data_IF_757792673178
#
_entry.id   IF_757792673178
#
_cell.length_a   1.000
_cell.length_b   1.000
_cell.length_c   1.000
_cell.angle_alpha   90.00
_cell.angle_beta   90.00
_cell.angle_gamma   90.00
#
_symmetry.space_group_name_H-M   'P 1'
#
loop_
_entity.id
_entity.type
_entity.pdbx_description
1 polymer ?
#
# COMPACT_ATOMS: atom_id res chain seq x y z
N UNK A 1 9.02 -0.13 25.74
CA UNK A 1 8.55 -0.69 27.33
C UNK A 1 9.30 -1.07 28.01
N UNK A 2 9.59 -0.39 29.14
CA UNK A 2 10.27 -0.76 30.49
C UNK A 2 9.82 -2.71 30.90
N UNK A 3 10.96 -3.45 30.69
CA UNK A 3 10.42 -4.76 30.44
C UNK A 3 10.10 -5.18 32.38
N UNK A 4 10.51 -4.71 33.29
CA UNK A 4 10.89 -4.44 34.34
C UNK A 4 9.20 -3.81 35.28
N UNK A 5 8.77 -2.63 34.36
CA UNK A 5 7.44 -2.16 34.67
C UNK A 5 6.22 -3.26 33.69
N UNK A 6 6.33 -3.81 32.91
CA UNK A 6 6.06 -4.87 32.45
C UNK A 6 5.46 -6.06 33.50
N UNK A 7 6.60 -6.35 34.01
CA UNK A 7 7.01 -7.99 35.06
C UNK A 7 6.14 -7.15 35.95
N UNK A 8 6.28 -6.11 36.78
CA UNK A 8 5.70 -5.46 37.98
C UNK A 8 4.53 -4.99 37.88
N UNK A 9 3.47 -4.73 36.86
CA UNK A 9 2.48 -4.20 36.52
C UNK A 9 1.82 -5.67 36.05
N UNK A 10 2.53 -6.96 35.38
CA UNK A 10 2.15 -8.27 35.22
C UNK A 10 1.72 -8.75 36.68
N UNK A 11 2.11 -8.85 37.52
CA UNK A 11 2.27 -9.72 38.84
C UNK A 11 0.90 -8.66 39.41
N UNK A 12 0.81 -7.65 39.56
CA UNK A 12 -0.63 -7.03 40.01
C UNK A 12 -1.65 -6.82 39.42
N UNK A 13 -2.13 -6.86 38.43
CA UNK A 13 -2.95 -6.92 37.73
C UNK A 13 -3.85 -8.25 37.39
N UNK A 14 -5.57 -8.67 37.59
CA UNK A 14 -6.01 -9.59 37.61
C UNK A 14 -6.18 -9.69 36.36
N UNK A 15 -5.41 -10.17 35.09
CA UNK A 15 -5.31 -10.34 33.54
C UNK A 15 -4.57 -11.89 33.54
N UNK A 16 -5.07 -12.33 32.78
CA UNK A 16 -4.13 -13.62 31.90
C UNK A 16 -3.13 -13.39 31.37
N UNK A 17 -3.58 -12.39 30.24
CA UNK A 17 -2.73 -12.03 29.08
C UNK A 17 -2.41 -10.70 29.24
N UNK A 18 -1.08 -10.20 29.09
CA UNK A 18 -0.52 -8.52 29.10
C UNK A 18 0.58 -8.92 28.01
N UNK A 19 -0.09 -7.64 27.10
CA UNK A 19 0.29 -7.37 25.75
C UNK A 19 1.21 -6.46 26.14
N UNK A 20 2.37 -6.39 25.33
CA UNK A 20 3.55 -5.11 25.31
C UNK A 20 3.90 -4.80 23.88
N UNK A 21 3.78 -4.05 23.65
CA UNK A 21 4.36 -3.03 22.14
C UNK A 21 3.44 -3.57 20.76
N UNK A 22 2.21 -3.84 21.32
CA UNK A 22 1.47 -4.35 20.56
C UNK A 22 -0.52 -3.53 20.72
N UNK A 23 -1.21 -3.55 19.59
CA UNK A 23 -2.60 -3.36 20.01
C UNK A 23 -2.98 -4.50 20.78
N UNK A 24 -3.96 -4.07 21.94
CA UNK A 24 -4.52 -5.41 22.74
C UNK A 24 -5.42 -6.58 21.80
N UNK A 25 -6.22 -5.68 21.00
CA UNK A 25 -7.04 -6.80 20.42
C UNK A 25 -6.14 -7.56 19.02
N UNK A 26 -5.03 -7.26 18.51
CA UNK A 26 -3.90 -8.08 17.70
C UNK A 26 -3.31 -8.82 19.08
N UNK A 27 -3.01 -8.19 19.74
CA UNK A 27 -1.59 -9.11 20.88
C UNK A 27 -2.75 -10.46 21.60
N UNK A 28 -3.75 -9.81 22.03
CA UNK A 28 -4.39 -10.74 22.44
C UNK A 28 -5.31 -11.97 21.75
N UNK A 29 -5.24 -11.85 20.82
CA UNK A 29 -5.37 -13.32 20.16
C UNK A 29 -4.42 -14.52 19.78
N UNK A 30 -3.06 -13.20 19.89
CA UNK A 30 -1.97 -14.27 19.51
C UNK A 30 -1.45 -14.76 18.15
N UNK A 31 -0.65 -15.40 17.99
CA UNK A 31 -0.53 -15.87 16.42
C UNK A 31 0.70 -15.37 15.82
N UNK A 32 -0.05 -14.08 14.96
CA UNK A 32 1.39 -13.40 14.33
C UNK A 32 2.03 -12.36 14.70
N UNK A 33 1.68 -11.77 15.78
CA UNK A 33 1.88 -11.19 17.03
C UNK A 33 2.39 -11.28 17.95
N UNK A 34 2.44 -11.99 18.28
CA UNK A 34 3.38 -12.65 19.24
C UNK A 34 3.34 -14.23 19.32
N UNK A 35 4.11 -15.05 21.04
CA UNK A 35 3.85 -16.16 20.44
C UNK A 35 2.84 -16.76 21.69
N UNK A 36 1.96 -16.28 21.50
CA UNK A 36 0.69 -16.54 22.48
C UNK A 36 -0.02 -17.84 21.16
N UNK A 37 -0.46 -18.94 21.67
CA UNK A 37 -1.31 -19.58 20.69
C UNK A 37 -2.35 -18.42 20.49
N UNK A 38 -3.49 -19.02 19.41
CA UNK A 38 -4.68 -18.14 18.48
C UNK A 38 -5.41 -18.58 19.64
N UNK A 39 -6.35 -17.96 19.50
CA UNK A 39 -7.25 -17.91 20.78
C UNK A 39 -8.71 -17.07 20.67
N UNK A 40 -9.75 -16.99 20.80
CA UNK A 40 -10.72 -16.58 20.42
C UNK A 40 -11.31 -16.22 22.11
N UNK A 41 -11.34 -17.09 22.98
CA UNK A 41 -11.64 -17.12 24.37
C UNK A 41 -10.89 -16.41 24.93
N UNK A 42 -11.65 -15.54 25.44
CA UNK A 42 -11.35 -14.11 26.14
C UNK A 42 -11.41 -14.14 28.02
N UNK A 43 -12.07 -15.30 28.36
CA UNK A 43 -11.84 -15.33 29.86
C UNK A 43 -11.13 -15.15 30.45
N UNK A 44 -10.54 -14.68 31.82
CA UNK A 44 -9.35 -14.57 32.36
C UNK A 44 -9.41 -15.44 33.74
N UNK A 45 -9.62 -16.37 32.88
CA UNK A 45 -9.27 -17.69 34.18
C UNK A 45 -10.30 -17.69 35.40
N UNK A 46 -8.92 -17.51 36.21
CA UNK A 46 -10.03 -18.15 38.03
C UNK A 46 -10.61 -16.74 38.21
N UNK A 47 -9.69 -15.39 37.62
CA UNK A 47 -10.13 -14.20 37.81
C UNK A 47 -11.33 -13.76 37.48
N UNK A 48 -12.06 -14.76 35.98
CA UNK A 48 -13.30 -13.97 35.41
C UNK A 48 -14.57 -15.28 35.91
N UNK A 49 -14.13 -15.99 37.04
CA UNK A 49 -14.67 -17.38 37.49
C UNK A 49 -15.12 -18.35 36.60
N UNK A 50 -14.09 -18.39 35.92
CA UNK A 50 -14.47 -19.36 34.49
C UNK A 50 -14.10 -20.63 35.15
N UNK A 51 -15.22 -21.83 34.63
CA UNK A 51 -15.29 -23.26 34.90
C UNK A 51 -14.22 -24.08 34.14
N UNK A 52 -14.03 -24.97 34.14
CA UNK A 52 -13.04 -25.84 32.86
C UNK A 52 -14.38 -27.28 32.62
N UNK A 53 -14.12 -27.64 31.01
CA UNK A 53 -14.95 -28.61 31.12
C UNK A 53 -14.13 -30.00 31.17
N UNK A 54 -13.19 -30.28 31.39
CA UNK A 54 -12.02 -30.67 31.51
C UNK A 54 -11.89 -31.36 32.88
N UNK A 55 -11.14 -32.85 32.71
CA UNK A 55 -11.18 -33.25 34.28
C UNK A 55 -9.70 -32.08 35.11
N UNK A 56 -10.43 -31.78 35.88
CA UNK A 56 -9.90 -30.79 36.96
C UNK A 56 -7.94 -31.44 37.14
N UNK A 57 -7.22 -30.46 36.89
CA UNK A 57 -5.59 -30.88 37.37
C UNK A 57 -4.86 -30.06 38.28
N UNK A 58 -3.68 -30.33 38.49
CA UNK A 58 -3.00 -29.45 39.17
C UNK A 58 -3.10 -28.12 38.34
N UNK A 59 -2.80 -28.47 37.00
CA UNK A 59 -2.55 -27.39 35.97
C UNK A 59 -4.07 -26.26 36.03
N UNK A 60 -4.84 -26.68 36.23
CA UNK A 60 -5.86 -25.89 36.38
C UNK A 60 -6.08 -24.70 37.88
N UNK A 61 -5.13 -25.63 38.68
CA UNK A 61 -5.27 -24.52 40.06
C UNK A 61 -4.40 -23.31 39.80
N UNK A 62 -3.53 -23.40 38.66
CA UNK A 62 -2.67 -22.64 38.31
C UNK A 62 -2.94 -21.24 37.49
N UNK A 63 -2.69 -20.12 38.45
CA UNK A 63 -2.89 -18.69 37.68
C UNK A 63 -1.83 -18.30 36.73
N UNK A 64 -1.66 -18.94 35.11
CA UNK A 64 -0.73 -19.06 34.02
C UNK A 64 -1.25 -17.23 33.96
N UNK A 65 -0.09 -16.59 33.95
CA UNK A 65 0.34 -15.32 33.16
C UNK A 65 0.93 -15.33 32.11
N UNK A 66 1.02 -14.78 30.96
CA UNK A 66 1.44 -14.66 29.59
C UNK A 66 2.00 -13.22 29.03
N UNK A 67 3.07 -13.22 29.43
CA UNK A 67 3.29 -11.99 28.48
C UNK A 67 3.91 -12.19 27.26
N UNK A 68 3.44 -11.06 26.11
CA UNK A 68 3.26 -10.87 24.62
C UNK A 68 3.72 -10.19 24.50
N UNK A 69 5.15 -10.33 24.00
CA UNK A 69 6.42 -9.22 23.24
C UNK A 69 5.89 -9.76 21.50
N UNK A 70 5.72 -8.14 20.93
CA UNK A 70 6.77 -8.33 19.98
C UNK A 70 7.38 -8.64 19.43
N UNK A 71 7.63 -9.86 18.79
CA UNK A 71 8.96 -10.11 17.53
C UNK A 71 9.59 -9.35 17.10
N UNK A 72 10.28 -8.77 17.59
CA UNK A 72 11.36 -7.76 16.56
C UNK A 72 12.39 -8.59 15.94
N UNK A 73 11.86 -9.26 15.08
CA UNK A 73 13.21 -9.90 13.96
C UNK A 73 13.58 -9.04 13.19
N UNK A 74 14.27 -9.54 11.90
CA UNK A 74 15.41 -8.76 11.29
C UNK A 74 14.45 -8.09 10.56
N UNK A 75 14.75 -6.67 10.56
CA UNK A 75 13.77 -6.04 9.30
C UNK A 75 14.59 -5.58 8.01
N UNK A 76 13.97 -5.62 6.85
CA UNK A 76 14.08 -5.33 5.84
C UNK A 76 13.18 -4.11 5.15
N UNK A 77 13.99 -3.69 3.95
CA UNK A 77 12.49 -3.00 2.94
C UNK A 77 12.93 -3.22 1.59
N UNK A 78 11.58 -2.96 1.43
CA UNK A 78 11.35 -3.56 -0.30
C UNK A 78 11.09 -2.35 -1.20
N UNK A 79 11.67 -2.01 -2.21
CA UNK A 79 11.67 -0.96 -3.36
C UNK A 79 11.28 -1.54 -4.46
N UNK A 80 10.83 -1.16 -5.61
CA UNK A 80 11.32 -1.47 -6.61
C UNK A 80 12.78 -1.21 -7.17
N UNK A 81 13.24 -2.65 -8.00
CA UNK A 81 14.58 -2.80 -8.38
C UNK A 81 14.97 -1.52 -9.31
N UNK A 82 13.94 -0.56 -9.81
CA UNK A 82 14.74 0.28 -10.14
C UNK A 82 13.82 1.29 -10.37
N UNK A 83 13.85 2.95 -9.66
CA UNK A 83 13.08 4.19 -10.17
C UNK A 83 14.10 4.93 -11.05
N UNK A 84 13.76 5.34 -12.11
CA UNK A 84 13.43 6.56 -12.77
C UNK A 84 12.53 7.77 -12.63
N UNK A 85 13.56 9.11 -12.16
CA UNK A 85 12.68 10.07 -11.97
C UNK A 85 13.31 11.30 -12.92
N UNK A 86 12.45 12.50 -12.40
CA UNK A 86 12.77 13.56 -13.38
C UNK A 86 12.65 13.70 -14.58
N UNK A 87 12.43 14.70 -15.29
CA UNK A 87 11.88 15.01 -16.65
C UNK A 87 12.36 14.59 -17.82
N UNK A 88 11.98 13.84 -18.73
CA UNK A 88 11.71 12.74 -19.59
C UNK A 88 12.42 11.35 -19.28
N UNK A 89 12.21 10.78 -18.21
CA UNK A 89 12.64 9.04 -17.86
C UNK A 89 12.08 8.77 -18.40
N UNK A 90 10.94 8.67 -18.50
CA UNK A 90 9.81 8.10 -19.92
C UNK A 90 10.92 7.52 -20.70
N UNK A 91 12.26 8.35 -20.91
CA UNK A 91 13.00 7.56 -22.13
C UNK A 91 13.76 6.36 -21.81
N UNK A 92 13.71 5.79 -20.72
CA UNK A 92 14.26 4.22 -20.11
C UNK A 92 13.08 3.47 -21.33
N UNK A 93 12.10 3.75 -21.62
CA UNK A 93 11.27 2.72 -21.80
C UNK A 93 12.08 1.83 -23.65
N UNK A 94 12.83 3.48 -23.87
CA UNK A 94 13.36 2.59 -25.36
C UNK A 94 14.75 2.16 -24.82
N UNK A 95 15.46 2.22 -23.85
CA UNK A 95 16.78 1.44 -23.83
C UNK A 95 16.37 0.17 -23.15
N UNK A 96 14.65 0.15 -22.40
CA UNK A 96 14.56 -1.46 -21.69
C UNK A 96 15.01 -2.75 -22.54
N UNK A 97 15.63 -3.35 -22.07
CA UNK A 97 16.00 -4.46 -22.89
C UNK A 97 15.12 -5.53 -22.28
N UNK A 98 14.75 -6.11 -23.62
CA UNK A 98 14.33 -7.33 -23.69
C UNK A 98 12.60 -7.64 -23.73
N UNK A 99 12.35 -6.16 -23.51
CA UNK A 99 11.12 -5.64 -24.80
C UNK A 99 10.59 -5.92 -25.57
N UNK A 100 9.59 -6.73 -25.85
CA UNK A 100 9.09 -7.33 -27.36
C UNK A 100 7.38 -7.07 -27.25
N UNK A 101 6.97 -7.23 -26.59
CA UNK A 101 5.70 -7.14 -26.52
C UNK A 101 4.83 -6.24 -25.00
N UNK A 102 4.20 -5.03 -25.64
CA UNK A 102 4.27 -3.87 -24.54
C UNK A 102 2.25 -3.88 -24.45
N UNK A 103 1.90 -4.08 -23.39
CA UNK A 103 0.80 -3.94 -22.98
C UNK A 103 0.37 -2.34 -22.33
N UNK A 104 -0.01 -1.95 -22.64
CA UNK A 104 0.08 -0.63 -21.79
C UNK A 104 -1.82 -0.62 -21.35
N UNK A 105 -1.72 -0.42 -19.99
CA UNK A 105 -2.82 -0.52 -19.21
C UNK A 105 -3.08 1.05 -18.49
N UNK A 106 -4.36 1.20 -18.60
CA UNK A 106 -4.63 2.64 -18.28
C UNK A 106 -6.11 3.49 -18.33
N UNK A 107 -6.37 4.42 -18.24
CA UNK A 107 -7.60 5.05 -18.42
C UNK A 107 -8.10 5.84 -19.37
N UNK A 108 -9.51 5.92 -19.56
CA UNK A 108 -9.76 6.64 -20.68
C UNK A 108 -9.45 8.41 -20.62
N UNK A 109 -9.57 8.60 -19.84
CA UNK A 109 -8.51 9.96 -19.67
C UNK A 109 -7.49 10.57 -20.09
N UNK A 110 -6.35 9.11 -19.77
CA UNK A 110 -5.12 9.62 -19.99
C UNK A 110 -4.86 9.66 -21.07
N UNK A 111 -5.80 8.53 -22.16
CA UNK A 111 -5.45 8.38 -23.49
C UNK A 111 -5.97 9.07 -24.41
N UNK A 112 -6.92 10.30 -23.99
CA UNK A 112 -7.52 11.09 -24.49
C UNK A 112 -6.43 12.66 -24.43
N UNK A 113 -6.21 12.61 -22.84
CA UNK A 113 -4.70 13.96 -23.15
C UNK A 113 -3.42 13.31 -24.22
N UNK A 114 -3.49 12.08 -24.95
CA UNK A 114 -2.52 11.95 -25.61
C UNK A 114 -1.31 11.09 -24.76
N UNK A 115 -1.16 10.87 -23.38
CA UNK A 115 -0.24 9.89 -22.76
C UNK A 115 0.43 8.92 -23.64
N UNK A 116 -0.98 7.51 -23.77
CA UNK A 116 -0.53 6.73 -24.35
C UNK A 116 0.34 6.86 -25.39
N UNK A 117 -0.05 7.91 -26.38
CA UNK A 117 0.68 8.34 -27.77
C UNK A 117 2.18 8.61 -27.65
N UNK A 118 2.82 9.23 -26.32
CA UNK A 118 3.61 9.83 -25.39
C UNK A 118 4.33 8.57 -25.18
N UNK A 119 4.14 7.18 -24.85
CA UNK A 119 4.95 6.33 -23.99
C UNK A 119 4.99 5.42 -25.99
N UNK A 120 3.71 5.15 -26.67
CA UNK A 120 3.89 4.58 -28.17
C UNK A 120 5.28 5.07 -28.58
N UNK A 121 5.45 6.81 -29.05
CA UNK A 121 6.40 7.38 -29.66
C UNK A 121 7.61 7.30 -29.50
N UNK A 122 7.94 6.50 -27.91
CA UNK A 122 9.40 6.25 -27.11
C UNK A 122 9.58 4.71 -27.98
N UNK A 123 8.57 3.93 -27.42
CA UNK A 123 8.95 2.66 -27.65
C UNK A 123 8.51 2.68 -29.77
N UNK A 124 8.30 3.60 -30.16
CA UNK A 124 8.56 3.69 -31.51
C UNK A 124 10.08 3.85 -32.25
N UNK A 125 10.69 4.52 -31.23
CA UNK A 125 11.86 4.82 -31.34
C UNK A 125 13.70 3.89 -30.89
N UNK A 126 12.70 2.71 -30.61
CA UNK A 126 13.67 1.42 -30.16
C UNK A 126 13.79 0.83 -31.70
N UNK A 127 15.27 0.32 -31.59
CA UNK A 127 16.47 -0.43 -32.59
C UNK A 127 14.85 -1.48 -33.08
N UNK A 128 14.61 -2.22 -31.76
CA UNK A 128 13.93 -3.47 -32.42
C UNK A 128 12.41 -2.94 -32.18
N UNK A 129 11.53 -3.49 -33.21
CA UNK A 129 10.04 -3.65 -32.98
C UNK A 129 9.14 -4.18 -31.91
N UNK A 130 8.67 -3.44 -30.90
CA UNK A 130 7.81 -4.13 -30.26
C UNK A 130 6.24 -4.06 -30.44
N UNK A 131 5.80 -4.86 -30.49
CA UNK A 131 4.14 -4.97 -30.51
C UNK A 131 3.76 -4.41 -29.39
N UNK A 132 2.68 -3.95 -29.97
CA UNK A 132 2.12 -3.05 -28.10
C UNK A 132 0.62 -3.36 -28.82
N UNK A 133 -0.27 -3.58 -27.19
CA UNK A 133 -1.79 -3.76 -27.28
C UNK A 133 -1.85 -2.29 -26.11
N UNK A 134 -3.69 -2.36 -25.99
CA UNK A 134 -4.15 -1.62 -24.71
C UNK A 134 -5.15 -1.77 -24.39
N UNK A 135 -5.42 -1.47 -23.03
CA UNK A 135 -5.99 -1.90 -22.23
C UNK A 135 -6.69 0.17 -21.50
N UNK A 136 -7.48 0.79 -22.24
CA UNK A 136 -7.65 2.09 -21.69
C UNK A 136 -9.49 1.97 -20.89
N UNK A 137 -9.69 0.85 -20.17
CA UNK A 137 -11.05 1.12 -19.52
C UNK A 137 -10.71 0.82 -18.13
N UNK A 138 -9.73 1.09 -17.67
CA UNK A 138 -9.74 1.45 -16.39
C UNK A 138 -10.98 2.00 -15.42
N UNK A 139 -11.27 1.98 -14.51
CA UNK A 139 -12.46 2.34 -14.16
C UNK A 139 -11.72 2.87 -12.48
N UNK A 140 -12.51 4.42 -12.08
CA UNK A 140 -11.73 4.72 -10.87
C UNK A 140 -12.83 3.83 -9.38
N UNK A 141 -11.36 3.53 -9.05
CA UNK A 141 -12.14 2.63 -7.53
C UNK A 141 -12.28 1.23 -8.89
N UNK A 142 -10.99 0.28 -8.88
CA UNK A 142 -11.07 -0.65 -10.17
C UNK A 142 -11.74 -1.70 -9.73
N UNK A 143 -12.51 -2.41 -10.52
CA UNK A 143 -13.70 -3.42 -9.95
C UNK A 143 -13.01 -4.37 -10.54
N UNK A 144 -13.21 -5.58 -9.83
CA UNK A 144 -12.63 -7.18 -10.40
C UNK A 144 -13.34 -7.70 -11.60
N UNK A 145 -14.63 -6.96 -11.81
CA UNK A 145 -14.54 -7.65 -13.22
C UNK A 145 -14.23 -6.85 -14.47
N UNK A 146 -13.98 -6.04 -14.18
CA UNK A 146 -12.86 -4.77 -15.12
C UNK A 146 -11.88 -5.69 -15.37
N UNK A 147 -10.79 -5.75 -14.14
CA UNK A 147 -9.87 -6.43 -14.12
C UNK A 147 -9.51 -7.65 -14.73
N UNK A 148 -10.72 -8.22 -15.03
CA UNK A 148 -10.82 -9.36 -15.59
C UNK A 148 -10.98 -9.56 -17.37
N UNK A 149 -11.82 -8.69 -17.19
CA UNK A 149 -11.75 -8.55 -18.47
C UNK A 149 -10.40 -7.78 -19.69
N UNK A 150 -9.38 -6.90 -18.70
CA UNK A 150 -8.12 -6.79 -19.02
C UNK A 150 -7.06 -8.03 -19.03
N UNK A 151 -7.33 -8.68 -18.20
CA UNK A 151 -6.64 -10.24 -18.00
C UNK A 151 -7.02 -11.14 -19.21
N UNK A 152 -7.96 -11.24 -19.88
CA UNK A 152 -8.40 -11.57 -20.60
C UNK A 152 -7.85 -11.26 -22.27
N UNK A 153 -7.36 -10.05 -22.21
CA UNK A 153 -6.96 -9.21 -23.37
C UNK A 153 -5.51 -9.66 -23.09
N UNK A 154 -5.04 -9.49 -21.97
CA UNK A 154 -3.29 -9.79 -21.67
C UNK A 154 -2.81 -11.38 -21.75
N UNK A 155 -4.05 -12.10 -21.22
CA UNK A 155 -3.91 -13.65 -21.96
C UNK A 155 -3.62 -14.19 -23.40
N UNK A 156 -4.33 -13.50 -23.92
CA UNK A 156 -4.32 -13.32 -25.81
C UNK A 156 -3.29 -12.68 -26.36
N UNK A 157 -2.54 -11.25 -25.84
CA UNK A 157 -1.70 -10.87 -26.61
C UNK A 157 -0.53 -11.04 -26.11
N UNK A 158 -0.48 -11.82 -24.82
CA UNK A 158 0.97 -12.18 -24.08
C UNK A 158 2.04 -11.52 -23.77
N UNK A 159 1.75 -9.79 -23.54
CA UNK A 159 3.16 -9.49 -23.03
C UNK A 159 4.39 -9.73 -22.10
N UNK A 160 5.04 -9.44 -22.37
CA UNK A 160 6.44 -9.65 -21.39
C UNK A 160 7.13 -8.01 -20.82
N UNK A 161 6.17 -7.50 -21.08
CA UNK A 161 6.23 -6.23 -20.30
C UNK A 161 4.77 -5.61 -20.37
N UNK A 162 4.74 -5.26 -18.77
CA UNK A 162 3.13 -4.14 -18.52
C UNK A 162 3.45 -2.95 -17.96
N UNK A 163 2.80 -1.88 -18.79
CA UNK A 163 3.49 -0.59 -19.04
C UNK A 163 1.81 0.21 -17.99
N UNK A 164 1.43 0.52 -16.81
CA UNK A 164 0.84 1.09 -15.75
C UNK A 164 0.90 2.32 -15.99
N UNK A 165 -0.18 2.88 -16.90
CA UNK A 165 0.05 4.85 -16.61
C UNK A 165 -1.38 5.52 -16.14
N UNK A 166 -1.32 5.83 -14.94
CA UNK A 166 -2.33 6.67 -14.55
C UNK A 166 -1.99 6.90 -12.96
N UNK A 167 -3.42 7.33 -12.32
CA UNK A 167 -3.47 7.48 -10.77
C UNK A 167 -3.35 5.87 -10.55
N UNK A 168 -3.62 5.69 -9.36
CA UNK A 168 -3.17 4.66 -8.25
C UNK A 168 -4.43 3.49 -8.79
N UNK A 169 -5.83 3.92 -9.59
CA UNK A 169 -6.58 3.11 -10.19
C UNK A 169 -6.05 2.01 -11.17
N UNK A 170 -5.25 2.67 -12.07
CA UNK A 170 -5.06 2.08 -13.20
C UNK A 170 -3.96 1.21 -12.81
N UNK A 171 -2.73 1.59 -11.86
CA UNK A 171 -1.22 0.97 -11.54
C UNK A 171 -2.07 -0.32 -10.37
N UNK A 172 -3.13 -0.09 -9.57
CA UNK A 172 -3.76 -1.33 -9.07
C UNK A 172 -3.92 -2.17 -9.71
N UNK A 173 -5.48 -1.78 -10.73
CA UNK A 173 -5.77 -2.75 -11.64
C UNK A 173 -4.36 -3.87 -12.63
N UNK A 174 -3.43 -2.88 -13.11
CA UNK A 174 -2.45 -3.68 -13.65
C UNK A 174 -1.18 -4.91 -12.36
N UNK A 175 -1.45 -4.25 -11.65
CA UNK A 175 -0.90 -5.52 -10.30
C UNK A 175 -1.51 -6.87 -10.09
N UNK A 176 -2.99 -6.27 -10.04
CA UNK A 176 -3.56 -7.58 -10.34
C UNK A 176 -3.51 -8.28 -11.99
N UNK A 177 -4.06 -7.74 -12.63
CA UNK A 177 -4.00 -8.20 -14.05
C UNK A 177 -2.25 -9.27 -13.93
N UNK A 178 -1.40 -8.61 -13.65
CA UNK A 178 -0.03 -8.89 -13.70
C UNK A 178 0.09 -10.35 -12.71
N UNK A 179 -0.54 -10.27 -11.75
CA UNK A 179 -0.26 -11.55 -10.72
C UNK A 179 -1.11 -12.59 -11.17
N UNK A 180 -2.52 -12.78 -11.75
CA UNK A 180 -3.26 -13.58 -12.58
C UNK A 180 -3.13 -13.87 -13.69
N UNK A 181 -2.14 -12.95 -14.62
CA UNK A 181 -1.67 -13.18 -15.97
C UNK A 181 -0.38 -14.30 -15.57
N UNK A 182 0.98 -14.16 -14.60
CA UNK A 182 1.64 -15.00 -14.48
C UNK A 182 1.26 -15.99 -13.91
N UNK A 183 0.34 -15.95 -12.74
CA UNK A 183 0.01 -17.09 -12.06
C UNK A 183 -1.60 -17.32 -12.04
N UNK A 184 -2.21 -18.23 -13.03
CA UNK A 184 -3.14 -18.31 -13.43
C UNK A 184 -4.08 -19.06 -12.00
N UNK A 185 -3.49 -19.83 -11.38
CA UNK A 185 -3.73 -20.76 -10.24
C UNK A 185 -4.44 -19.98 -9.10
N UNK A 186 -4.25 -18.60 -9.18
CA UNK A 186 -4.52 -17.52 -7.61
C UNK A 186 -6.16 -16.95 -7.83
N UNK A 187 -6.28 -17.57 -6.79
CA UNK A 187 -7.71 -17.04 -6.87
C UNK A 187 -8.01 -15.86 -6.39
N UNK A 188 -8.83 -15.30 -6.65
CA UNK A 188 -9.24 -13.92 -5.61
C UNK A 188 -9.64 -13.63 -4.39
N UNK A 189 -10.41 -15.04 -4.07
CA UNK A 189 -10.87 -14.77 -2.19
C UNK A 189 -9.59 -15.85 -1.66
N UNK A 190 -8.57 -15.93 -2.19
CA UNK A 190 -7.16 -16.68 -1.71
C UNK A 190 -6.87 -15.11 -1.30
N UNK A 191 -6.58 -14.53 -2.28
CA UNK A 191 -5.32 -13.15 -2.04
C UNK A 191 -6.66 -12.01 -1.37
N UNK A 192 -7.59 -11.91 -1.22
CA UNK A 192 -8.61 -11.03 -0.48
C UNK A 192 -8.47 -11.16 1.25
N UNK A 193 -7.94 -12.03 1.47
CA UNK A 193 -7.37 -12.34 2.73
C UNK A 193 -7.21 -10.86 3.80
N UNK A 194 -7.78 -10.87 4.93
CA UNK A 194 -7.70 -9.69 5.69
C UNK A 194 -6.46 -9.04 5.89
N UNK A 195 -5.82 -8.29 5.92
CA UNK A 195 -4.33 -7.39 6.24
C UNK A 195 -4.05 -8.03 7.64
N UNK A 196 -2.82 -8.83 7.34
CA UNK A 196 -2.12 -8.88 8.55
C UNK A 196 -1.08 -8.60 8.28
N UNK A 197 0.29 -8.74 9.26
CA UNK A 197 1.45 -8.10 8.79
C UNK A 197 2.01 -9.26 7.47
N UNK A 198 2.07 -8.50 6.81
CA UNK A 198 2.44 -9.44 5.02
C UNK A 198 3.95 -10.13 5.17
N UNK A 199 4.43 -9.65 6.47
CA UNK A 199 5.53 -10.84 6.39
C UNK A 199 5.54 -12.08 7.12
N UNK A 200 4.30 -12.46 7.64
CA UNK A 200 4.19 -13.81 8.64
C UNK A 200 2.70 -14.27 8.13
N UNK A 201 2.81 -13.96 6.67
CA UNK A 201 0.93 -14.65 5.88
C UNK A 201 1.45 -15.95 6.01
N UNK A 202 0.26 -16.85 6.33
CA UNK A 202 0.11 -18.65 5.79
C UNK A 202 0.32 -18.47 4.24
N UNK A 203 -0.60 -17.27 3.60
CA UNK A 203 -0.70 -17.31 2.19
C UNK A 203 0.20 -16.43 1.84
N UNK A 204 1.33 -16.67 0.98
CA UNK A 204 2.11 -15.94 0.35
C UNK A 204 1.67 -16.01 -1.06
N UNK A 205 1.98 -14.37 -1.55
CA UNK A 205 1.87 -14.12 -3.25
C UNK A 205 2.95 -15.07 -3.83
N UNK A 206 2.97 -15.85 -5.14
CA UNK A 206 3.96 -16.15 -5.76
C UNK A 206 4.71 -14.82 -6.45
N UNK A 207 5.97 -15.16 -6.45
CA UNK A 207 6.95 -14.73 -6.97
C UNK A 207 6.69 -13.96 -8.35
N UNK A 208 6.54 -12.81 -8.84
CA UNK A 208 6.25 -11.91 -9.93
C UNK A 208 7.45 -11.29 -10.99
N UNK A 209 7.48 -11.30 -12.42
CA UNK A 209 8.22 -10.65 -12.93
C UNK A 209 9.17 -11.80 -13.75
N UNK A 210 8.62 -13.16 -13.93
CA UNK A 210 9.32 -13.71 -14.88
C UNK A 210 8.57 -13.87 -16.02
N UNK A 211 7.19 -13.91 -16.31
CA UNK A 211 6.77 -13.46 -17.32
C UNK A 211 6.42 -12.48 -18.12
N UNK A 212 6.96 -11.49 -17.37
CA UNK A 212 6.29 -10.16 -17.65
C UNK A 212 6.83 -9.05 -16.48
N UNK A 213 7.36 -8.00 -16.88
CA UNK A 213 7.80 -7.25 -16.18
C UNK A 213 7.05 -5.79 -16.21
N UNK A 214 6.43 -5.45 -14.65
CA UNK A 214 5.68 -4.58 -14.70
C UNK A 214 6.43 -2.86 -14.12
N UNK A 215 5.64 -2.13 -15.33
CA UNK A 215 6.47 -0.73 -15.59
C UNK A 215 5.50 0.03 -14.74
N UNK A 216 5.64 1.05 -13.78
CA UNK A 216 4.31 2.12 -13.37
C UNK A 216 4.66 3.25 -13.16
N UNK A 217 4.17 4.18 -14.33
CA UNK A 217 4.47 5.50 -14.57
C UNK A 217 2.96 6.44 -13.56
N UNK A 218 2.92 6.82 -12.52
CA UNK A 218 2.07 8.00 -12.23
C UNK A 218 1.70 8.98 -12.55
N UNK A 219 0.60 9.35 -13.08
CA UNK A 219 0.13 10.95 -13.51
C UNK A 219 -0.57 11.23 -12.46
N UNK A 220 -0.29 11.26 -10.76
CA UNK A 220 -1.16 11.93 -9.80
C UNK A 220 0.22 11.93 -8.89
N UNK A 221 0.41 12.88 -8.22
CA UNK A 221 1.25 13.06 -7.01
C UNK A 221 0.63 12.57 -6.33
N UNK A 222 0.44 11.37 -5.64
CA UNK A 222 -0.54 11.08 -4.57
C UNK A 222 -0.29 9.43 -3.60
N UNK A 223 -0.76 8.76 -4.69
CA UNK A 223 -0.89 7.25 -3.86
C UNK A 223 0.71 6.57 -3.68
N UNK A 224 1.25 7.01 -4.42
CA UNK A 224 2.98 6.32 -4.37
C UNK A 224 2.57 4.69 -4.41
N UNK A 225 1.54 4.19 -5.82
CA UNK A 225 1.11 2.89 -5.78
C UNK A 225 2.61 2.27 -7.11
N UNK A 226 3.42 3.75 -7.24
CA UNK A 226 4.53 3.02 -8.78
C UNK A 226 5.88 2.49 -7.71
N UNK A 227 5.49 2.49 -6.59
CA UNK A 227 6.92 2.33 -5.54
C UNK A 227 6.21 1.47 -4.39
N UNK A 228 4.80 0.87 -4.10
CA UNK A 228 4.40 0.10 -3.03
C UNK A 228 4.01 -1.24 -3.64
N UNK A 229 3.40 -2.18 -2.51
CA UNK A 229 3.17 -3.60 -2.88
C UNK A 229 1.87 -3.26 -2.54
N UNK A 230 0.87 -2.98 -3.01
CA UNK A 230 -0.58 -2.51 -2.57
C UNK A 230 -1.72 -2.25 -3.61
N UNK A 231 -2.40 -3.32 -3.74
CA UNK A 231 -3.87 -2.36 -4.69
C UNK A 231 -4.85 -2.69 -3.83
N UNK A 232 -6.04 -1.82 -4.31
CA UNK A 232 -7.34 -1.94 -4.30
C UNK A 232 -7.79 -2.22 -5.42
N UNK A 233 -9.03 -3.28 -4.94
CA UNK A 233 -9.52 -3.55 -5.87
C UNK A 233 -11.26 -3.89 -5.08
N UNK A 234 -12.15 -3.63 -5.94
CA UNK A 234 -13.63 -3.06 -5.47
C UNK A 234 -14.39 -4.55 -6.01
N UNK A 235 -15.07 -5.65 -4.98
CA UNK A 235 -15.64 -6.48 -5.23
C UNK A 235 -16.71 -6.41 -5.66
N UNK A 236 -17.66 -6.34 -6.80
CA UNK A 236 -18.67 -5.91 -6.92
C UNK A 236 -20.18 -6.55 -6.52
N UNK A 237 -19.96 -8.08 -6.60
CA UNK A 237 -20.80 -8.99 -6.18
C UNK A 237 -21.05 -8.66 -4.34
N UNK A 238 -19.72 -8.35 -3.71
CA UNK A 238 -19.96 -7.66 -2.33
C UNK A 238 -20.37 -6.55 -2.02
N UNK A 239 -20.16 -5.92 -2.65
CA UNK A 239 -20.10 -3.90 -2.67
C UNK A 239 -18.57 -3.93 -1.55
N UNK A 240 -17.76 -4.25 -1.96
CA UNK A 240 -16.66 -3.96 -0.95
C UNK A 240 -15.01 -3.96 -1.11
N UNK A 241 -14.82 -3.14 -0.93
CA UNK A 241 -13.09 -2.71 -1.43
C UNK A 241 -12.20 -3.49 -0.73
N UNK A 242 -11.23 -4.14 -1.37
CA UNK A 242 -10.49 -4.89 -0.68
C UNK A 242 -8.85 -4.52 -0.75
N UNK A 243 -8.38 -4.26 -0.05
CA UNK A 243 -6.47 -4.07 0.00
C UNK A 243 -5.84 -5.09 0.11
N UNK A 244 -5.35 -5.43 -1.54
CA UNK A 244 -4.47 -6.65 -1.39
C UNK A 244 -3.22 -5.98 -0.93
N UNK A 245 -2.20 -6.60 -0.53
CA UNK A 245 -1.30 -6.59 0.31
C UNK A 245 -0.32 -7.50 -0.46
N UNK A 246 1.02 -7.71 -0.46
CA UNK A 246 1.89 -8.77 -0.77
C UNK A 246 3.32 -8.09 -1.41
N UNK A 247 4.19 -7.93 -1.05
CA UNK A 247 6.18 -7.37 -1.54
C UNK A 247 6.15 -8.20 -2.96
N UNK A 248 5.70 -8.79 -3.55
CA UNK A 248 5.30 -9.60 -5.11
C UNK A 248 4.73 -8.36 -5.29
N UNK A 249 3.67 -7.71 -5.26
CA UNK A 249 3.35 -6.83 -6.24
C UNK A 249 3.85 -5.22 -6.21
N UNK A 250 4.87 -5.33 -5.76
CA UNK A 250 5.92 -4.08 -5.69
C UNK A 250 6.17 -4.53 -7.29
N UNK A 251 6.12 -3.04 -8.28
CA UNK A 251 6.77 -3.37 -9.88
C UNK A 251 8.10 -3.18 -9.96
N UNK A 252 8.43 -3.80 -11.13
CA UNK A 252 9.98 -4.13 -11.60
C UNK A 252 10.31 -2.96 -11.73
N UNK A 253 9.76 -1.80 -12.00
CA UNK A 253 10.13 -0.50 -12.67
C UNK A 253 9.27 0.76 -12.49
N UNK A 254 9.51 1.89 -11.69
CA UNK A 254 8.94 3.30 -11.27
C UNK A 254 9.68 3.85 -12.35
N UNK A 255 8.76 4.80 -12.96
CA UNK A 255 9.23 5.98 -13.94
C UNK A 255 8.33 6.84 -13.63
N UNK A 256 9.03 8.18 -12.69
CA UNK A 256 8.09 9.43 -11.83
C UNK A 256 8.68 10.37 -12.81
N UNK A 257 8.08 10.53 -13.98
CA UNK A 257 8.51 11.20 -14.92
C UNK A 257 7.18 12.58 -14.95
N UNK A 258 7.69 13.91 -13.90
CA UNK A 258 6.73 14.54 -13.89
C UNK A 258 6.14 15.48 -15.25
N UNK A 259 6.01 15.12 -16.15
CA UNK A 259 6.03 15.56 -17.50
C UNK A 259 4.09 14.67 -17.09
N UNK A 260 4.14 13.87 -16.94
CA UNK A 260 2.35 13.17 -16.46
C UNK A 260 1.89 13.87 -15.93
N UNK A 261 2.68 14.45 -15.00
CA UNK A 261 1.44 15.37 -13.89
C UNK A 261 1.34 16.30 -13.68
N UNK A 262 1.75 17.24 -14.82
CA UNK A 262 1.82 18.63 -15.18
C UNK A 262 0.55 19.06 -15.59
N UNK A 263 -0.65 18.40 -16.24
CA UNK A 263 -2.02 18.60 -16.85
C UNK A 263 -2.95 18.47 -15.10
N UNK A 264 -2.69 17.80 -13.87
CA UNK A 264 -2.87 17.55 -13.46
C UNK A 264 -4.07 18.64 -12.20
N UNK A 265 -5.74 18.90 -12.60
CA UNK A 265 -6.32 19.73 -12.16
C UNK A 265 -6.06 19.81 -10.69
N UNK A 266 -6.12 21.12 -10.14
CA UNK A 266 -5.78 21.85 -8.61
C UNK A 266 -6.30 21.26 -7.93
N UNK A 267 -7.57 20.97 -8.04
CA UNK A 267 -8.48 20.24 -7.03
C UNK A 267 -8.30 18.54 -7.08
N UNK A 268 -7.81 17.73 -7.64
CA UNK A 268 -7.04 16.27 -8.03
C UNK A 268 -5.54 16.76 -6.89
N UNK A 269 -4.67 18.04 -7.44
CA UNK A 269 -3.44 18.53 -6.80
C UNK A 269 -3.44 18.63 -5.53
N UNK A 270 -4.69 19.06 -4.79
CA UNK A 270 -5.12 19.29 -3.17
C UNK A 270 -5.34 18.25 -2.55
N UNK A 271 -6.21 17.18 -3.15
CA UNK A 271 -6.16 15.98 -2.51
C UNK A 271 -5.60 14.87 -2.64
N UNK A 272 -4.94 14.84 -3.53
CA UNK A 272 -3.40 13.99 -3.98
C UNK A 272 -2.21 13.99 -2.89
N UNK A 273 -2.32 15.62 -3.19
CA UNK A 273 -0.82 16.29 -2.13
C UNK A 273 -0.94 16.38 -0.76
N UNK A 274 -2.13 16.44 0.02
CA UNK A 274 -2.52 16.23 1.33
C UNK A 274 -2.51 14.57 1.79
N UNK A 275 -3.06 14.04 0.66
CA UNK A 275 -2.58 12.29 1.05
C UNK A 275 -1.59 12.00 1.34
N UNK A 276 -0.20 12.49 0.19
CA UNK A 276 1.23 12.91 0.37
C UNK A 276 1.87 13.29 1.83
N UNK A 277 1.16 13.82 2.51
CA UNK A 277 1.49 14.01 3.94
C UNK A 277 0.80 13.48 4.57
N UNK A 278 -0.09 12.89 4.53
CA UNK A 278 -1.19 11.85 5.61
C UNK A 278 -0.21 10.62 5.24
N UNK A 279 0.41 10.38 4.13
CA UNK A 279 1.22 8.68 4.08
C UNK A 279 2.51 9.11 5.15
N UNK A 280 3.04 10.41 4.50
CA UNK A 280 4.60 10.85 5.67
C UNK A 280 4.40 10.60 6.77
N UNK A 281 3.29 11.27 7.35
CA UNK A 281 3.55 11.17 8.92
C UNK A 281 2.62 10.28 9.65
N UNK A 282 1.71 9.42 8.84
CA UNK A 282 1.59 8.23 9.41
C UNK A 282 2.51 7.30 9.19
N UNK A 283 3.66 7.17 8.09
CA UNK A 283 4.56 6.14 8.02
C UNK A 283 5.32 6.65 8.97
N UNK A 284 5.79 7.35 9.42
CA UNK A 284 6.25 8.54 10.29
C UNK A 284 6.38 8.12 12.18
N UNK A 285 4.80 8.01 12.26
CA UNK A 285 4.74 7.36 13.55
C UNK A 285 4.40 6.02 13.58
N UNK A 286 4.68 5.57 12.57
CA UNK A 286 4.05 3.61 12.61
C UNK A 286 4.84 3.21 13.36
N UNK A 287 4.36 1.96 14.27
CA UNK A 287 5.07 1.09 14.78
C UNK A 287 5.73 0.38 14.30
N UNK A 288 6.09 0.54 12.98
CA UNK A 288 6.91 -0.32 12.03
C UNK A 288 8.39 0.77 11.81
N UNK A 289 7.73 1.99 11.91
CA UNK A 289 8.85 3.08 11.05
C UNK A 289 10.49 2.50 12.18
N UNK A 290 11.34 3.21 11.24
CA UNK A 290 12.49 2.84 11.22
C UNK A 290 13.37 4.19 11.03
N UNK A 291 14.92 3.97 10.91
CA UNK A 291 15.54 5.38 10.68
C UNK A 291 16.00 5.03 9.14
N UNK A 292 15.89 4.21 8.08
CA UNK A 292 15.09 4.25 7.09
C UNK A 292 13.92 4.25 6.64
N UNK A 293 12.79 4.47 7.07
CA UNK A 293 11.35 5.22 6.52
C UNK A 293 11.54 6.54 7.29
N UNK A 294 11.67 6.88 8.06
CA UNK A 294 11.96 7.99 9.14
C UNK A 294 12.73 9.25 7.88
N UNK A 295 13.72 8.69 7.63
CA UNK A 295 14.51 9.40 6.62
C UNK A 295 13.63 10.25 5.46
N UNK A 296 12.76 9.14 4.23
CA UNK A 296 12.02 9.17 3.65
C UNK A 296 10.94 9.79 3.41
N UNK A 297 10.16 9.58 5.24
CA UNK A 297 8.68 10.05 5.68
C UNK A 297 8.99 11.69 5.92
N UNK A 298 10.51 12.37 6.56
CA UNK A 298 10.78 13.62 6.67
C UNK A 298 11.42 14.20 5.71
N UNK A 299 11.51 13.87 4.87
CA UNK A 299 11.83 14.24 3.11
C UNK A 299 10.57 14.51 2.38
N UNK A 300 9.78 13.84 3.16
CA UNK A 300 8.21 13.98 1.75
C UNK A 300 7.44 14.69 2.34
N UNK A 301 7.56 15.02 4.13
CA UNK A 301 6.39 16.09 4.91
C UNK A 301 7.50 17.37 4.25
N UNK A 302 8.28 17.57 4.41
CA UNK A 302 9.16 18.67 4.34
C UNK A 302 9.22 19.37 2.34
N UNK A 303 8.97 18.49 1.68
CA UNK A 303 8.75 18.69 0.11
C UNK A 303 7.28 19.26 0.20
N UNK A 304 6.16 18.96 0.83
CA UNK A 304 4.42 18.76 0.47
C UNK A 304 4.89 19.98 1.18
N UNK A 305 5.06 20.74 2.23
CA UNK A 305 5.30 21.80 3.33
C UNK A 305 6.05 23.07 2.41
N UNK A 306 6.76 22.85 1.34
CA UNK A 306 7.08 23.79 0.78
C UNK A 306 7.16 23.84 -0.57
N UNK A 307 5.96 23.36 -1.26
CA UNK A 307 5.91 23.43 -2.51
C UNK A 307 4.21 22.81 -2.77
N UNK A 308 3.50 22.42 -1.73
CA UNK A 308 1.99 22.10 -2.27
C UNK A 308 0.85 23.44 -2.47
N UNK A 309 1.61 24.22 -1.32
CA UNK A 309 0.48 25.59 -2.04
C UNK A 309 1.15 25.74 -3.32
N UNK A 310 1.78 26.33 -3.75
CA UNK A 310 2.37 26.81 -5.20
C UNK A 310 1.64 25.66 -6.09
N UNK A 311 2.10 24.41 -6.29
CA UNK A 311 1.88 23.10 -6.77
C UNK A 311 0.30 23.28 -6.98
N UNK A 312 -0.36 23.89 -5.87
CA UNK A 312 -1.74 23.70 -6.29
C UNK A 312 -2.67 25.47 -6.84
N UNK A 313 -2.34 26.26 -6.24
CA UNK A 313 -2.54 27.99 -6.25
C UNK A 313 -1.88 28.54 -7.76
N UNK A 314 -0.93 28.08 -8.01
CA UNK A 314 -0.24 28.97 -9.00
C UNK A 314 0.14 27.76 -10.39
N UNK A 315 -0.11 26.14 -10.30
CA UNK A 315 0.00 25.36 -11.26
C UNK A 315 1.91 25.64 -11.19
N UNK A 316 2.75 25.91 -10.52
CA UNK A 316 4.13 25.83 -10.57
C UNK A 316 4.76 24.40 -11.37
N UNK A 317 5.09 24.65 -12.12
CA UNK A 317 5.95 23.42 -12.65
C UNK A 317 7.57 23.04 -11.43
N UNK A 318 7.79 23.84 -11.19
CA UNK A 318 8.96 23.04 -9.50
C UNK A 318 7.80 22.45 -8.81
N UNK A 319 7.21 23.00 -8.39
CA UNK A 319 6.70 22.62 -7.39
C UNK A 319 5.77 21.51 -7.57
N UNK A 320 5.07 21.37 -8.58
CA UNK A 320 4.54 20.22 -8.87
C UNK A 320 5.76 19.10 -9.49
N UNK A 321 6.79 19.20 -9.55
CA UNK A 321 7.96 18.27 -9.91
C UNK A 321 8.18 18.02 -8.43
N UNK A 322 8.58 18.90 -7.62
CA UNK A 322 9.09 18.61 -6.32
C UNK A 322 7.32 17.82 -5.47
N UNK A 323 6.36 18.01 -5.76
CA UNK A 323 5.27 16.91 -5.47
C UNK A 323 5.33 15.72 -5.54
N UNK A 324 5.70 15.93 -6.82
CA UNK A 324 5.72 14.32 -7.69
C UNK A 324 6.52 13.13 -7.36
N UNK A 325 7.84 13.81 -6.63
CA UNK A 325 8.81 13.42 -6.20
C UNK A 325 8.31 12.71 -4.53
N UNK A 326 7.96 13.84 -3.84
CA UNK A 326 7.26 13.58 -2.56
C UNK A 326 6.43 13.00 -2.18
N UNK A 327 5.46 12.24 -3.49
CA UNK A 327 4.58 11.08 -3.60
C UNK A 327 5.00 9.99 -3.51
N UNK A 328 5.84 9.80 -4.21
CA UNK A 328 7.41 8.31 -4.51
C UNK A 328 7.55 8.50 -3.50
N UNK A 329 8.39 9.26 -2.99
CA UNK A 329 9.25 9.24 -1.44
C UNK A 329 8.32 8.94 -0.19
N UNK A 330 7.10 9.32 -0.08
CA UNK A 330 6.32 9.12 0.75
C UNK A 330 5.77 7.71 0.54
N UNK A 331 5.42 7.43 -0.61
CA UNK A 331 5.41 5.74 -1.20
C UNK A 331 5.87 4.69 -0.47
N UNK A 332 7.44 5.12 -0.63
CA UNK A 332 8.61 4.60 -0.40
C UNK A 332 8.53 4.06 1.24
N UNK A 333 8.37 5.25 1.69
CA UNK A 333 8.13 4.85 3.36
C UNK A 333 6.89 4.31 3.75
N UNK A 334 5.51 4.45 3.52
CA UNK A 334 4.42 3.58 4.16
C UNK A 334 4.67 2.70 3.42
N UNK A 335 5.17 2.18 2.26
CA UNK A 335 5.39 0.79 1.70
C UNK A 335 6.13 -0.09 3.07
N UNK A 336 6.89 0.40 3.78
CA UNK A 336 8.03 -0.48 4.25
C UNK A 336 7.04 -0.09 6.19
N UNK A 337 7.10 0.97 6.19
CA UNK A 337 6.30 1.38 7.91
C UNK A 337 4.60 1.20 7.83
N UNK A 338 4.25 1.18 7.26
CA UNK A 338 2.93 1.23 7.03
C UNK A 338 2.39 2.17 7.35
N UNK A 339 0.65 2.19 7.24
CA UNK A 339 -0.17 3.26 7.96
C UNK A 339 -0.75 3.34 9.05
N UNK A 340 -1.77 4.25 9.74
CA UNK A 340 -2.51 4.27 10.96
C UNK A 340 -3.67 4.15 10.75
N UNK A 341 -4.10 4.93 11.85
CA UNK A 341 -5.59 5.09 12.03
C UNK A 341 -6.23 6.13 11.36
N UNK A 342 -5.42 6.87 10.32
CA UNK A 342 -6.20 8.06 9.74
C UNK A 342 -6.25 7.73 8.38
N UNK A 343 -5.67 7.02 7.79
CA UNK A 343 -6.34 5.84 6.50
C UNK A 343 -7.27 4.78 7.02
N UNK A 344 -7.13 4.42 7.97
CA UNK A 344 -8.53 3.39 8.68
C UNK A 344 -9.42 4.13 8.80
N UNK A 345 -10.12 5.60 9.13
CA UNK A 345 -10.64 6.31 9.26
C UNK A 345 -11.28 6.72 7.70
N UNK A 346 -10.63 7.05 6.97
CA UNK A 346 -10.56 7.42 5.94
C UNK A 346 -11.24 6.48 4.46
N UNK A 347 -10.69 5.50 5.00
CA UNK A 347 -11.15 4.31 3.96
C UNK A 347 -12.89 3.91 4.08
N UNK A 348 -12.94 4.07 5.36
CA UNK A 348 -14.33 3.87 5.95
C UNK A 348 -15.78 4.84 5.35
N UNK A 349 -14.81 6.13 6.14
CA UNK A 349 -16.06 7.12 6.06
C UNK A 349 -16.08 7.73 4.05
N UNK A 350 -14.76 7.53 4.20
CA UNK A 350 -14.70 8.46 2.05
C UNK A 350 -15.05 7.03 1.36
N UNK A 351 -15.38 5.48 1.69
CA UNK A 351 -16.35 4.71 1.54
C UNK A 351 -17.37 4.53 1.19
N UNK A 352 -17.96 4.93 2.82
CA UNK A 352 -19.37 5.29 2.78
C UNK A 352 -20.37 6.46 2.02
N UNK A 353 -19.58 8.04 2.68
CA UNK A 353 -20.39 8.94 2.17
C UNK A 353 -19.17 9.33 0.57
N UNK A 354 -18.57 8.59 -0.23
CA UNK A 354 -18.17 9.08 -1.74
C UNK A 354 -17.18 10.11 -1.48
N UNK A 355 -16.82 10.66 -0.74
CA UNK A 355 -15.50 11.42 -0.55
C UNK A 355 -14.41 10.93 -0.99
N UNK A 356 -13.82 11.85 -1.77
CA UNK A 356 -12.29 11.89 -1.94
C UNK A 356 -11.68 11.54 -0.85
N UNK A 357 -10.64 10.19 -1.35
CA UNK A 357 -9.45 9.21 -0.35
C UNK A 357 -8.79 10.68 0.13
N UNK A 358 -7.65 11.52 -0.61
CA UNK A 358 -7.22 12.47 -0.19
C UNK A 358 -7.67 13.29 0.67
N UNK A 359 -9.00 14.10 0.48
CA UNK A 359 -9.62 14.82 1.12
C UNK A 359 -10.11 14.16 2.70
N UNK A 360 -10.32 13.17 2.25
CA UNK A 360 -10.84 12.78 3.99
C UNK A 360 -9.86 12.33 4.24
N UNK A 361 -8.88 12.10 4.02
CA UNK A 361 -7.64 12.53 4.80
C UNK A 361 -7.11 13.51 5.42
N UNK A 362 -7.07 14.54 4.76
CA UNK A 362 -6.99 15.81 5.16
C UNK A 362 -7.85 16.25 6.09
N UNK A 363 -9.57 16.07 6.05
CA UNK A 363 -10.26 16.65 7.48
C UNK A 363 -9.89 15.49 8.65
N UNK A 364 -9.10 14.51 8.48
CA UNK A 364 -9.00 13.87 9.81
C UNK A 364 -7.42 13.87 10.15
N UNK A 365 -6.95 14.07 9.49
CA UNK A 365 -5.70 14.42 9.95
C UNK A 365 -5.17 15.40 11.06
N UNK A 366 -5.53 16.45 11.48
CA UNK A 366 -5.51 17.08 12.47
C UNK A 366 -5.98 16.78 13.42
N UNK A 367 -7.02 16.15 13.60
CA UNK A 367 -7.68 14.75 14.80
C UNK A 367 -7.16 14.20 15.18
N UNK A 368 -6.30 13.24 14.27
CA UNK A 368 -5.75 12.29 14.40
C UNK A 368 -4.43 12.78 14.84
N UNK A 369 -3.13 13.53 14.72
CA UNK A 369 -2.36 14.51 15.27
C UNK A 369 -2.36 14.56 16.39
N UNK A 370 -3.88 15.24 16.91
CA UNK A 370 -4.35 15.54 17.95
C UNK A 370 -4.32 14.28 19.15
N UNK A 371 -4.91 13.41 18.76
CA UNK A 371 -4.95 11.94 19.47
C UNK A 371 -4.05 11.79 19.96
N UNK A 372 -3.06 11.17 18.89
CA UNK A 372 -1.92 10.92 18.89
C UNK A 372 -0.80 11.44 19.78
N UNK A 373 -0.77 12.78 19.89
CA UNK A 373 0.14 13.91 20.65
C UNK A 373 -0.26 13.72 22.44
N UNK A 374 -1.63 12.89 22.99
CA UNK A 374 -2.39 13.58 23.94
C UNK A 374 -2.55 11.92 24.71
N UNK A 375 -2.04 11.00 23.47
CA UNK A 375 -1.82 9.39 24.24
C UNK A 375 -0.34 9.45 24.57
N UNK A 376 -0.25 8.99 25.60
CA UNK A 376 1.28 8.34 26.51
C UNK A 376 1.42 7.13 26.18
N UNK A 377 2.89 7.42 25.18
CA UNK A 377 3.45 6.20 24.43
C UNK A 377 4.41 5.36 25.02
#
# INVERSE_FOLDING_TARGET
TNHEISKAFGKRIKAIRIIENAPSTFGGIGSVYNAFLPSLTLGCGSYGHNSVSNNVSAINLLNIKRIGRRNNNMQWVKLPPKIYFERNSIRYLRDMKEMKKAMIVTDRGMYDLGYVGKIEDVIRRRRNKVDVDLFIDVEPDPSLDMTLKGLEIMKSFQPDTIIAIGGGSSMDAAKVMWLMYEHPEVNFDDIKQKFMDIRKRAFKFPELGKKAKLVCIPTTSGTGSEVTPFAVITDTKENKKYPLTDYALTPTIAIVDPEFAMSMPPRIAADTGIDVLTHAIEAYVSILASDFTDGWAKQAVKLVFENLEKSVLEGDPDARIKMHNAASIAGMAFANAFLGMNHSLAHKIGGEWHIPHGRTNGMLLPHVIRYNGTVPT
#
